data_IF_626937040159
#
_entry.id   IF_626937040159
#
_cell.length_a   1.000
_cell.length_b   1.000
_cell.length_c   1.000
_cell.angle_alpha   90.00
_cell.angle_beta   90.00
_cell.angle_gamma   90.00
#
_symmetry.space_group_name_H-M   'P 1'
#
loop_
_entity.id
_entity.type
_entity.pdbx_description
1 polymer ?
#
# COMPACT_ATOMS: atom_id res chain seq x y z
N UNK A 1 -20.22 -30.11 22.86
CA UNK A 1 -19.04 -31.28 23.36
C UNK A 1 -18.54 -32.22 22.33
N UNK A 2 -17.42 -32.18 21.23
CA UNK A 2 -16.60 -31.07 21.39
C UNK A 2 -16.30 -31.15 19.48
N UNK A 3 -16.23 -30.19 19.00
CA UNK A 3 -15.61 -30.58 16.98
C UNK A 3 -14.64 -30.36 17.38
N UNK A 4 -13.46 -31.13 16.98
CA UNK A 4 -12.39 -31.55 16.58
C UNK A 4 -11.49 -30.27 16.25
N UNK A 5 -10.63 -29.73 16.66
CA UNK A 5 -9.79 -28.79 16.47
C UNK A 5 -9.26 -29.23 15.40
N UNK A 6 -9.13 -29.28 13.86
CA UNK A 6 -8.42 -29.74 12.71
C UNK A 6 -7.23 -28.60 12.40
N UNK A 7 -6.43 -28.88 13.50
CA UNK A 7 -4.99 -27.52 12.36
C UNK A 7 -5.12 -27.75 11.52
N UNK A 8 -4.79 -26.57 10.55
CA UNK A 8 -4.63 -26.56 9.13
C UNK A 8 -2.70 -27.11 9.41
N UNK A 9 -2.53 -27.74 8.13
CA UNK A 9 -1.09 -28.48 8.28
C UNK A 9 0.20 -27.35 8.19
N UNK A 10 1.04 -27.63 9.04
CA UNK A 10 2.26 -26.88 9.44
C UNK A 10 2.95 -27.62 7.98
N UNK A 11 3.26 -26.44 7.18
CA UNK A 11 4.20 -26.67 6.08
C UNK A 11 3.54 -26.36 4.71
N UNK A 12 3.34 -24.89 4.48
CA UNK A 12 3.83 -24.24 3.41
C UNK A 12 4.80 -23.94 3.43
N UNK A 13 5.57 -24.60 2.54
CA UNK A 13 6.85 -24.63 2.51
C UNK A 13 7.49 -23.84 0.94
N UNK A 14 7.10 -22.17 0.60
CA UNK A 14 7.44 -21.31 -0.20
C UNK A 14 9.21 -22.06 -0.72
N UNK A 15 9.05 -22.82 -2.01
CA UNK A 15 10.29 -22.97 -2.63
C UNK A 15 10.51 -22.08 -3.36
N UNK A 16 11.30 -21.06 -3.03
CA UNK A 16 12.07 -19.85 -3.35
C UNK A 16 12.05 -18.76 -2.70
N UNK A 17 11.70 -18.95 -1.36
CA UNK A 17 12.56 -17.72 -0.41
C UNK A 17 13.93 -17.31 -0.44
N UNK A 18 14.23 -16.91 -1.26
CA UNK A 18 14.95 -15.42 -1.04
C UNK A 18 14.41 -14.77 -0.04
N UNK A 19 14.94 -14.77 1.59
CA UNK A 19 14.43 -14.14 2.48
C UNK A 19 14.41 -12.70 2.51
N UNK A 20 12.91 -11.90 1.53
CA UNK A 20 12.73 -10.99 1.61
C UNK A 20 11.76 -10.82 2.48
N UNK A 21 12.41 -10.59 4.24
CA UNK A 21 11.47 -10.32 5.39
C UNK A 21 10.73 -9.07 5.46
N UNK A 22 9.47 -8.80 4.43
CA UNK A 22 9.24 -7.38 4.53
C UNK A 22 7.90 -7.61 5.08
N UNK A 23 8.28 -7.08 6.66
CA UNK A 23 7.78 -6.50 7.74
C UNK A 23 6.93 -5.60 7.09
N UNK A 24 5.25 -5.58 7.01
CA UNK A 24 4.35 -4.68 7.03
C UNK A 24 4.63 -3.24 7.46
N UNK A 25 4.82 -2.13 6.27
CA UNK A 25 5.05 -0.81 7.12
C UNK A 25 3.93 0.07 7.07
N UNK A 26 3.33 0.80 7.96
CA UNK A 26 2.56 1.24 7.93
C UNK A 26 2.41 2.87 7.08
N UNK A 27 1.40 3.16 6.38
CA UNK A 27 1.23 4.30 5.54
C UNK A 27 0.05 4.94 5.41
N UNK A 28 -0.36 5.70 6.66
CA UNK A 28 -2.10 6.27 6.87
C UNK A 28 -2.42 5.70 7.82
N UNK A 29 -2.53 4.44 8.21
CA UNK A 29 -3.17 3.70 9.25
C UNK A 29 -4.60 3.88 9.38
N UNK A 30 -5.64 4.49 8.15
CA UNK A 30 -7.05 4.94 8.43
C UNK A 30 -7.78 4.27 8.76
N UNK A 31 -8.25 5.26 9.61
CA UNK A 31 -9.78 4.37 10.04
C UNK A 31 -10.78 5.02 10.24
N UNK A 32 -11.65 4.81 10.32
CA UNK A 32 -13.38 5.20 10.04
C UNK A 32 -13.88 5.44 11.78
N UNK A 33 -14.16 6.22 12.13
CA UNK A 33 -15.00 6.50 13.60
C UNK A 33 -16.27 6.82 13.47
N UNK A 34 -17.54 6.66 12.92
CA UNK A 34 -18.50 7.08 13.06
C UNK A 34 -18.54 7.73 11.94
N UNK A 35 -18.92 8.79 11.51
CA UNK A 35 -18.43 9.71 10.14
C UNK A 35 -17.81 10.51 10.01
N UNK A 36 -16.50 10.10 10.73
CA UNK A 36 -14.89 10.78 10.49
C UNK A 36 -14.03 9.67 9.75
N UNK A 37 -13.74 10.11 8.79
CA UNK A 37 -11.89 9.60 8.31
C UNK A 37 -11.27 10.07 9.41
N UNK A 38 -9.83 9.31 9.83
CA UNK A 38 -8.63 9.56 10.54
C UNK A 38 -7.49 8.89 9.62
N UNK A 39 -6.45 9.54 9.61
CA UNK A 39 -5.33 9.01 8.59
C UNK A 39 -5.34 8.85 7.22
N UNK A 40 -5.16 7.92 6.75
CA UNK A 40 -5.58 7.11 5.90
C UNK A 40 -4.59 7.49 4.03
N UNK A 41 -5.32 7.24 3.12
CA UNK A 41 -4.78 7.93 1.87
C UNK A 41 -5.81 8.14 0.91
N UNK A 42 -5.45 9.73 0.79
CA UNK A 42 -5.93 10.58 -0.40
C UNK A 42 -5.51 10.12 -1.78
N UNK A 43 -6.38 9.55 -3.00
CA UNK A 43 -5.69 9.70 -3.82
C UNK A 43 -7.09 10.34 -5.06
N UNK A 44 -6.43 10.87 -5.91
CA UNK A 44 -7.15 11.62 -7.52
C UNK A 44 -6.09 11.37 -8.92
N UNK A 45 -6.92 11.17 -9.62
CA UNK A 45 -6.18 11.28 -11.17
C UNK A 45 -6.93 12.05 -12.12
N UNK A 46 -5.84 12.68 -12.86
CA UNK A 46 -6.69 13.35 -13.74
C UNK A 46 -7.69 13.00 -15.13
N UNK A 47 -7.18 11.51 -14.95
CA UNK A 47 -7.52 10.29 -16.13
C UNK A 47 -8.87 9.80 -15.40
N UNK A 48 -10.20 9.58 -15.71
CA UNK A 48 -10.97 8.42 -15.77
C UNK A 48 -10.78 6.81 -16.07
N UNK A 49 -11.22 5.95 -15.10
CA UNK A 49 -10.86 4.44 -15.49
C UNK A 49 -9.35 4.35 -15.45
N UNK A 50 -8.35 4.88 -14.69
CA UNK A 50 -6.72 4.87 -14.65
C UNK A 50 -6.97 4.05 -13.46
N UNK A 51 -7.86 3.96 -12.72
CA UNK A 51 -7.84 3.70 -11.27
C UNK A 51 -8.95 3.01 -10.49
N UNK A 52 -8.79 1.85 -9.85
CA UNK A 52 -9.87 1.33 -8.82
C UNK A 52 -9.55 0.97 -7.77
N UNK A 53 -10.30 0.97 -6.92
CA UNK A 53 -10.20 0.81 -5.27
C UNK A 53 -11.04 -0.40 -5.22
N UNK A 54 -10.53 -1.44 -4.59
CA UNK A 54 -11.17 -2.99 -3.96
C UNK A 54 -12.16 -2.18 -2.67
N UNK A 55 -13.38 -2.48 -2.69
CA UNK A 55 -14.06 -2.71 -1.27
C UNK A 55 -13.61 -3.60 -0.08
N UNK A 56 -12.55 -3.54 0.11
CA UNK A 56 -12.09 -4.96 0.43
C UNK A 56 -11.14 -4.50 1.63
N UNK A 57 -10.46 -4.63 2.96
CA UNK A 57 -9.32 -4.58 3.53
C UNK A 57 -8.54 -5.88 3.85
N UNK A 58 -7.64 -6.13 4.02
CA UNK A 58 -6.75 -7.21 3.72
C UNK A 58 -6.38 -7.19 5.62
N UNK A 59 -6.95 -7.75 6.53
CA UNK A 59 -7.28 -7.49 8.03
C UNK A 59 -5.86 -8.26 8.49
N UNK A 60 -5.33 -9.11 7.92
CA UNK A 60 -4.04 -9.63 8.63
C UNK A 60 -2.64 -9.15 7.20
N UNK A 61 -2.35 -8.35 7.77
CA UNK A 61 -1.41 -7.73 7.21
C UNK A 61 0.31 -8.88 6.12
N UNK A 62 -0.14 -10.01 7.21
CA UNK A 62 1.46 -11.00 6.57
C UNK A 62 0.84 -11.42 5.53
N UNK A 63 -0.41 -11.32 5.16
CA UNK A 63 -0.79 -11.70 3.18
C UNK A 63 -0.24 -10.44 2.42
N UNK A 64 -0.06 -9.46 2.57
CA UNK A 64 0.26 -7.75 2.04
C UNK A 64 1.60 -8.28 1.55
N UNK A 65 1.61 -8.80 -0.21
CA UNK A 65 2.92 -9.17 -0.59
C UNK A 65 4.22 -8.00 -0.72
N UNK A 66 4.95 -8.16 -1.32
CA UNK A 66 6.53 -7.15 -1.50
C UNK A 66 6.06 -6.18 -1.93
N UNK A 67 6.19 -5.26 -1.53
CA UNK A 67 5.92 -3.59 -2.00
C UNK A 67 4.50 -3.10 -1.87
N UNK A 68 3.55 -4.31 -1.55
CA UNK A 68 1.94 -3.80 -1.12
C UNK A 68 1.50 -4.56 -2.35
N UNK A 69 1.81 -5.82 -2.83
CA UNK A 69 1.19 -6.96 -3.71
C UNK A 69 0.27 -6.81 -3.28
N UNK A 70 -0.91 -7.73 -3.91
CA UNK A 70 -2.29 -8.17 -3.42
C UNK A 70 -2.72 -8.83 -4.88
N UNK A 71 -2.14 -9.19 -5.77
CA UNK A 71 -2.49 -9.89 -7.13
C UNK A 71 -3.31 -11.29 -7.01
N UNK A 72 -2.42 -11.76 -6.18
CA UNK A 72 -2.62 -13.54 -5.34
C UNK A 72 -3.94 -13.12 -4.30
N UNK A 73 -4.60 -11.82 -4.05
CA UNK A 73 -5.35 -11.86 -3.51
C UNK A 73 -6.54 -11.37 -4.31
N UNK A 74 -6.45 -10.96 -5.51
CA UNK A 74 -7.61 -10.91 -6.07
C UNK A 74 -9.14 -11.50 -6.47
N UNK A 75 -9.08 -12.75 -6.56
CA UNK A 75 -10.61 -13.61 -6.43
C UNK A 75 -11.48 -13.13 -5.51
N UNK A 76 -10.51 -13.02 -4.48
CA UNK A 76 -11.16 -12.55 -3.10
C UNK A 76 -11.71 -10.81 -2.52
N UNK A 77 -10.94 -10.20 -3.31
CA UNK A 77 -11.41 -9.00 -3.34
C UNK A 77 -13.08 -8.44 -3.53
N UNK A 78 -13.46 -9.67 -4.20
CA UNK A 78 -14.72 -8.76 -4.93
C UNK A 78 -14.94 -7.82 -6.04
N UNK A 79 -15.88 -7.32 -6.66
CA UNK A 79 -15.85 -5.94 -7.54
C UNK A 79 -15.12 -4.87 -7.10
N UNK A 80 -14.61 -4.05 -7.97
CA UNK A 80 -13.91 -3.20 -7.88
C UNK A 80 -14.86 -1.77 -7.83
N UNK A 81 -14.36 -0.54 -7.31
CA UNK A 81 -14.91 0.76 -7.83
C UNK A 81 -13.90 1.48 -8.41
N UNK A 82 -14.30 1.88 -9.69
CA UNK A 82 -13.41 2.63 -10.82
C UNK A 82 -13.75 3.65 -10.54
N UNK A 83 -12.85 4.53 -10.74
CA UNK A 83 -12.55 6.00 -9.97
C UNK A 83 -12.71 6.89 -11.36
N UNK A 84 -13.78 7.82 -11.36
CA UNK A 84 -13.72 9.13 -12.05
C UNK A 84 -12.23 9.82 -12.38
N UNK A 85 -12.41 10.86 -13.22
CA UNK A 85 -11.64 11.84 -13.93
C UNK A 85 -11.48 13.00 -12.42
N UNK A 86 -11.01 13.22 -11.74
CA UNK A 86 -10.39 14.30 -10.71
C UNK A 86 -11.41 13.72 -9.48
N UNK A 87 -11.97 12.52 -9.38
CA UNK A 87 -12.56 11.94 -8.03
C UNK A 87 -11.74 11.74 -7.05
N UNK A 88 -11.79 12.73 -5.78
CA UNK A 88 -10.98 12.18 -4.89
C UNK A 88 -11.39 10.94 -3.92
N UNK A 89 -11.09 10.11 -3.50
CA UNK A 89 -10.91 8.62 -3.25
C UNK A 89 -10.29 8.72 -1.84
N UNK A 90 -11.00 8.50 -0.50
CA UNK A 90 -10.58 8.09 0.34
C UNK A 90 -9.84 6.59 0.64
N UNK A 91 -9.25 5.71 1.09
CA UNK A 91 -8.78 4.33 1.43
C UNK A 91 -7.66 4.18 2.66
N UNK A 92 -7.33 3.17 3.23
CA UNK A 92 -6.62 3.00 4.37
C UNK A 92 -5.48 1.59 3.28
N UNK A 93 -3.92 2.07 4.35
CA UNK A 93 -2.88 1.39 4.05
C UNK A 93 -2.90 0.09 3.27
N UNK A 94 -4.31 -0.68 3.82
CA UNK A 94 -4.84 -1.87 3.73
C UNK A 94 -5.75 -2.30 3.19
N UNK A 95 -6.54 -1.43 1.82
CA UNK A 95 -6.55 -1.33 1.09
C UNK A 95 -6.39 -1.30 -0.55
N UNK A 96 -6.84 -2.66 -0.66
CA UNK A 96 -6.26 -2.97 -2.31
C UNK A 96 -6.65 -1.74 -3.05
N UNK A 97 -5.91 -1.61 -3.82
CA UNK A 97 -5.96 -0.44 -5.17
C UNK A 97 -5.38 -0.85 -6.44
N UNK A 98 -5.64 -0.86 -7.46
CA UNK A 98 -4.78 -0.88 -8.87
C UNK A 98 -4.64 0.20 -9.86
N UNK A 99 -3.66 0.41 -10.35
CA UNK A 99 -3.66 1.42 -11.95
C UNK A 99 -4.15 0.97 -12.62
N UNK A 100 -5.08 1.05 -13.90
CA UNK A 100 -5.43 1.06 -15.02
C UNK A 100 -4.67 0.98 -16.14
N UNK A 101 -4.94 0.05 -17.12
CA UNK A 101 -4.02 0.46 -18.32
C UNK A 101 -4.73 1.55 -18.90
N UNK A 102 -3.72 2.13 -19.81
CA UNK A 102 -4.16 3.97 -20.41
C UNK A 102 -4.16 3.52 -21.59
N UNK A 103 -4.95 3.79 -22.39
CA UNK A 103 -4.94 4.45 -23.80
C UNK A 103 -3.47 5.06 -24.21
N UNK A 104 -3.00 4.54 -25.34
CA UNK A 104 -1.83 5.20 -25.97
C UNK A 104 -1.66 6.47 -26.48
N UNK A 105 -0.61 7.46 -25.82
CA UNK A 105 -0.74 9.26 -26.04
C UNK A 105 -1.41 9.62 -24.67
N UNK A 106 -1.83 8.86 -24.07
CA UNK A 106 -2.45 9.08 -22.72
C UNK A 106 -1.63 10.24 -21.94
N UNK A 107 -1.75 11.23 -21.31
CA UNK A 107 -1.04 11.93 -20.45
C UNK A 107 -1.98 12.26 -19.28
N UNK A 108 -1.47 11.38 -18.16
CA UNK A 108 -2.16 11.20 -16.88
C UNK A 108 -1.08 11.94 -15.93
N UNK A 109 -1.68 12.91 -14.98
CA UNK A 109 -1.39 13.21 -13.45
C UNK A 109 -2.28 12.54 -12.15
N UNK A 110 -1.71 12.03 -11.34
CA UNK A 110 -2.20 11.70 -10.06
C UNK A 110 -1.02 11.98 -9.10
N UNK A 111 -2.13 12.22 -7.50
CA UNK A 111 -1.25 12.40 -6.77
C UNK A 111 -2.28 11.08 -5.39
N UNK A 112 -1.10 11.14 -4.74
CA UNK A 112 -1.14 10.02 -2.94
C UNK A 112 -0.89 10.61 -1.97
N UNK A 113 -1.65 11.49 -1.46
CA UNK A 113 -1.84 11.87 -0.20
C UNK A 113 -1.59 11.17 0.99
N UNK A 114 -0.56 10.36 1.78
CA UNK A 114 -0.41 10.38 2.84
C UNK A 114 -0.54 10.84 4.24
N UNK A 115 -1.54 10.99 4.56
CA UNK A 115 -2.06 11.58 6.00
C UNK A 115 -1.16 11.59 7.52
N UNK A 116 -0.90 10.15 7.87
CA UNK A 116 -0.66 10.20 9.15
C UNK A 116 0.48 8.41 9.35
N UNK A 117 1.47 8.44 10.23
CA UNK A 117 1.52 6.83 10.39
C UNK A 117 2.88 6.52 9.17
N UNK A 118 3.37 7.07 9.23
CA UNK A 118 4.08 6.73 7.81
C UNK A 118 5.49 6.09 8.07
N UNK A 119 5.43 4.95 7.99
CA UNK A 119 6.26 3.80 8.82
C UNK A 119 7.67 4.07 8.37
N UNK A 120 7.73 3.88 6.83
CA UNK A 120 8.58 4.26 5.81
C UNK A 120 8.54 5.15 4.61
N UNK A 121 9.62 5.89 4.55
CA UNK A 121 9.66 7.10 3.39
C UNK A 121 10.28 6.55 2.49
N UNK A 122 10.10 6.84 1.26
CA UNK A 122 10.92 6.03 -0.02
C UNK A 122 11.52 7.99 -0.87
N UNK A 123 12.80 8.69 -0.23
CA UNK A 123 12.59 10.01 -0.48
C UNK A 123 12.82 10.46 -2.21
N UNK A 124 13.57 9.37 -2.49
CA UNK A 124 13.54 9.53 -4.44
C UNK A 124 12.33 9.24 -5.20
N UNK A 125 11.24 8.46 -4.36
CA UNK A 125 9.91 8.08 -4.91
C UNK A 125 9.06 9.21 -4.76
N UNK A 126 9.29 9.96 -4.00
CA UNK A 126 8.23 10.94 -3.42
C UNK A 126 8.85 12.39 -3.51
N UNK A 127 7.69 13.17 -3.51
CA UNK A 127 7.84 14.53 -3.80
C UNK A 127 8.22 15.92 -2.39
N UNK A 128 9.27 16.22 -2.51
CA UNK A 128 9.61 16.75 -1.02
C UNK A 128 8.53 18.22 -0.64
N UNK A 129 8.38 18.22 0.24
CA UNK A 129 7.45 19.40 0.78
C UNK A 129 8.16 20.76 0.39
N UNK A 130 7.83 21.46 -0.27
CA UNK A 130 8.37 22.92 -0.58
C UNK A 130 8.44 23.89 0.76
N UNK A 131 7.64 23.38 1.46
CA UNK A 131 7.78 24.40 3.60
C UNK A 131 8.70 23.97 4.07
N UNK A 132 9.17 22.48 3.75
CA UNK A 132 10.64 21.61 4.44
C UNK A 132 9.76 20.88 5.37
N UNK A 133 8.62 20.39 5.86
CA UNK A 133 8.57 19.59 6.61
C UNK A 133 8.83 18.26 5.99
N UNK A 134 9.40 17.51 7.04
CA UNK A 134 10.13 16.40 6.89
C UNK A 134 9.18 15.48 7.45
N UNK A 135 8.94 14.02 7.36
CA UNK A 135 8.17 13.06 8.09
C UNK A 135 8.83 12.76 9.65
N UNK A 136 8.26 12.83 10.92
CA UNK A 136 8.87 12.52 11.77
C UNK A 136 9.74 11.06 12.20
N UNK A 137 11.12 11.66 12.59
CA UNK A 137 12.31 10.66 12.24
C UNK A 137 11.37 9.48 13.30
N UNK A 138 10.61 9.76 14.73
CA UNK A 138 10.70 8.76 15.94
C UNK A 138 9.72 7.44 15.36
N UNK A 139 9.15 7.89 13.62
CA UNK A 139 7.91 7.17 13.69
C UNK A 139 8.61 6.69 12.17
N UNK A 140 9.13 7.44 11.29
CA UNK A 140 9.55 7.52 9.93
C UNK A 140 10.49 6.93 9.69
N UNK A 141 11.20 6.01 9.07
CA UNK A 141 12.45 5.68 8.44
C UNK A 141 12.11 5.98 6.95
N UNK A 142 13.35 6.42 6.70
CA UNK A 142 13.78 7.34 5.46
C UNK A 142 14.87 6.70 4.80
N UNK A 143 14.30 6.07 3.35
CA UNK A 143 14.89 5.53 2.57
C UNK A 143 15.52 6.01 1.31
N UNK A 144 16.75 5.95 0.84
CA UNK A 144 17.28 6.49 0.02
C UNK A 144 17.53 5.28 -1.16
N UNK A 145 17.70 5.70 -2.27
CA UNK A 145 17.59 4.12 -3.15
C UNK A 145 16.31 4.02 -4.30
N UNK A 146 16.48 2.92 -4.80
CA UNK A 146 14.93 2.81 -5.93
C UNK A 146 14.47 1.89 -5.07
N UNK A 147 12.85 2.15 -4.58
CA UNK A 147 12.37 1.21 -3.99
C UNK A 147 12.34 -0.51 -5.21
N UNK A 148 12.52 -0.09 -5.91
CA UNK A 148 12.29 -1.31 -6.81
C UNK A 148 13.75 -2.16 -7.41
N UNK A 149 14.86 -1.58 -6.39
CA UNK A 149 15.79 -2.60 -6.60
C UNK A 149 15.75 -3.71 -5.41
N UNK A 150 16.42 -4.68 -5.40
CA UNK A 150 16.14 -5.71 -4.67
C UNK A 150 16.83 -5.46 -3.61
N UNK A 151 17.89 -4.49 -2.98
CA UNK A 151 18.82 -4.15 -1.70
C UNK A 151 18.49 -2.55 -1.22
N UNK A 152 17.17 -2.25 -1.63
CA UNK A 152 16.77 -0.82 -1.47
C UNK A 152 16.22 -0.78 0.45
N UNK A 153 16.75 -1.55 1.45
CA UNK A 153 16.54 -1.46 2.93
C UNK A 153 17.88 -2.15 3.11
N UNK A 154 19.22 -2.93 2.73
CA UNK A 154 20.61 -3.14 3.13
C UNK A 154 20.97 -1.35 3.34
N UNK A 155 21.62 -0.89 5.04
CA UNK A 155 22.05 0.15 5.47
C UNK A 155 23.54 -0.81 5.61
N UNK A 156 24.18 -0.20 4.35
CA UNK A 156 25.63 -0.22 4.63
C UNK A 156 25.83 0.21 6.02
N UNK A 157 26.29 -0.54 6.82
CA UNK A 157 27.22 0.25 8.29
C UNK A 157 28.16 -0.31 8.20
N UNK A 158 29.08 0.95 8.64
CA UNK A 158 30.93 1.04 8.57
C UNK A 158 31.88 -0.22 8.38
#
# INVERSE_FOLDING_TARGET
RDREHEQPPRDFHPRGAGACEVRYHPWGVGMVQGNSRHGGIYMASTVGESAQIYNAVVEDPSLIGHLGCCEHLRDFLGPPTVLGAGELCWFTDRTPHESLPLRAGTRRQFFRLVTSQVGVWYADHSTPNPQGVVPDPLVTRVLRGSKFDRNAGRVSGP
#
